data_IF_921445254380
#
_entry.id   IF_921445254380
#
_cell.length_a   1.000
_cell.length_b   1.000
_cell.length_c   1.000
_cell.angle_alpha   90.00
_cell.angle_beta   90.00
_cell.angle_gamma   90.00
#
_symmetry.space_group_name_H-M   'P 1'
#
loop_
_entity.id
_entity.type
_entity.pdbx_description
1 polymer ?
#
# COMPACT_ATOMS: atom_id res chain seq x y z
N UNK A 1 -30.82 12.23 0.81
CA UNK A 1 -31.09 11.65 -0.38
C UNK A 1 -29.85 11.86 -0.88
N UNK A 2 -28.99 10.85 -1.54
CA UNK A 2 -27.32 11.02 -1.82
C UNK A 2 -27.53 10.10 -3.19
N UNK A 3 -26.94 10.50 -4.28
CA UNK A 3 -26.66 10.34 -5.57
C UNK A 3 -25.30 9.76 -5.99
N UNK A 4 -24.55 9.02 -7.04
CA UNK A 4 -23.56 9.09 -7.15
C UNK A 4 -22.19 7.67 -7.02
N UNK A 5 -21.28 7.70 -7.36
CA UNK A 5 -20.78 6.57 -7.28
C UNK A 5 -18.96 6.62 -6.37
N UNK A 6 -18.65 5.20 -5.92
CA UNK A 6 -17.34 6.07 -5.18
C UNK A 6 -16.70 4.18 -6.04
N UNK A 7 -15.54 4.62 -6.90
CA UNK A 7 -14.56 3.63 -6.98
C UNK A 7 -13.39 3.52 -6.86
N UNK A 8 -12.39 2.17 -6.63
CA UNK A 8 -11.58 1.98 -5.90
C UNK A 8 -11.84 1.84 -4.15
N UNK A 9 -12.86 1.13 -3.82
CA UNK A 9 -13.00 0.61 -2.09
C UNK A 9 -12.19 -0.80 -1.91
N UNK A 10 -11.27 -0.39 -1.14
CA UNK A 10 -11.11 -1.70 -1.00
C UNK A 10 -11.54 -2.16 0.15
N UNK A 11 -11.94 -3.79 0.39
CA UNK A 11 -12.52 -4.47 1.07
C UNK A 11 -13.91 -3.98 1.63
N UNK A 12 -14.25 -3.82 0.61
CA UNK A 12 -15.86 -3.32 0.68
C UNK A 12 -16.86 -4.21 0.42
N UNK A 13 -16.68 -5.39 -0.04
CA UNK A 13 -17.29 -6.83 -0.18
C UNK A 13 -17.04 -7.58 1.26
N UNK A 14 -16.67 -7.00 2.16
CA UNK A 14 -16.53 -8.26 3.34
C UNK A 14 -16.86 -6.71 4.47
N UNK A 15 -16.78 -5.70 4.17
CA UNK A 15 -17.52 -4.71 5.59
C UNK A 15 -19.10 -4.61 5.81
N UNK A 16 -19.21 -4.35 6.76
CA UNK A 16 -20.80 -3.94 7.37
C UNK A 16 -21.25 -2.60 6.86
N UNK A 17 -20.45 -1.29 7.19
CA UNK A 17 -20.39 0.24 7.23
C UNK A 17 -19.53 0.48 6.28
N UNK A 18 -19.75 1.47 5.39
CA UNK A 18 -19.14 2.34 4.72
C UNK A 18 -19.32 3.78 5.14
N UNK A 19 -17.76 4.62 5.63
CA UNK A 19 -17.66 6.18 5.42
C UNK A 19 -17.35 6.41 4.60
N UNK A 20 -18.47 7.37 3.81
CA UNK A 20 -18.37 8.53 2.56
C UNK A 20 -18.04 9.61 3.05
N UNK A 21 -16.41 9.89 1.74
CA UNK A 21 -15.80 11.57 2.52
C UNK A 21 -15.72 12.14 1.03
N UNK A 22 -15.39 13.19 0.94
CA UNK A 22 -14.91 14.39 -0.24
C UNK A 22 -13.51 13.49 -0.61
N UNK A 23 -13.00 13.58 -1.98
CA UNK A 23 -11.75 12.85 -2.47
C UNK A 23 -10.73 14.12 -2.72
N UNK A 24 -10.87 15.48 -2.40
CA UNK A 24 -10.05 16.60 -2.98
C UNK A 24 -10.51 17.48 -1.71
N UNK A 25 -9.94 18.46 -1.99
CA UNK A 25 -9.85 20.09 -1.67
C UNK A 25 -11.30 20.73 -2.56
N UNK A 26 -12.33 21.40 -1.99
CA UNK A 26 -13.43 21.78 -2.82
C UNK A 26 -13.18 23.39 -2.93
N UNK A 27 -14.14 23.58 -3.62
CA UNK A 27 -14.76 25.35 -4.03
C UNK A 27 -15.90 25.71 -3.65
N UNK A 28 -16.62 26.56 -3.59
CA UNK A 28 -18.02 26.70 -3.40
C UNK A 28 -18.90 26.37 -4.24
N UNK A 29 -18.36 26.40 -5.56
CA UNK A 29 -19.33 25.85 -6.69
C UNK A 29 -19.41 24.31 -6.40
N UNK A 30 -18.46 23.97 -5.42
CA UNK A 30 -18.83 22.25 -5.39
C UNK A 30 -19.39 21.98 -3.72
N UNK A 31 -20.03 22.99 -3.41
CA UNK A 31 -20.93 22.78 -2.09
C UNK A 31 -21.63 21.77 -1.78
N UNK A 32 -22.77 21.19 -3.02
CA UNK A 32 -23.59 19.95 -3.03
C UNK A 32 -22.75 18.53 -3.10
N UNK A 33 -21.31 18.73 -3.09
CA UNK A 33 -20.45 17.43 -3.19
C UNK A 33 -19.60 17.23 -2.13
N UNK A 34 -20.09 18.59 -0.76
CA UNK A 34 -18.94 18.55 0.27
C UNK A 34 -19.77 17.74 1.19
N UNK A 35 -20.18 16.31 1.34
CA UNK A 35 -20.96 15.80 2.18
C UNK A 35 -19.86 14.60 2.87
N UNK A 36 -20.27 13.75 3.75
CA UNK A 36 -19.50 13.18 4.77
C UNK A 36 -20.39 12.55 5.45
N UNK A 37 -20.62 10.91 5.36
CA UNK A 37 -21.95 9.95 6.10
C UNK A 37 -21.27 8.75 6.39
N UNK A 38 -21.65 7.88 7.21
CA UNK A 38 -21.87 6.45 7.23
C UNK A 38 -23.10 6.00 7.01
N UNK A 39 -22.94 4.44 6.46
CA UNK A 39 -24.22 3.96 6.28
C UNK A 39 -23.66 2.46 6.41
N UNK A 40 -24.59 1.48 6.41
CA UNK A 40 -24.47 -0.13 6.24
C UNK A 40 -24.47 0.07 4.54
N UNK A 41 -24.12 -1.39 4.33
CA UNK A 41 -23.77 -1.80 2.98
C UNK A 41 -25.34 -2.19 2.22
N UNK A 42 -26.00 -3.00 3.24
CA UNK A 42 -27.68 -3.40 2.91
C UNK A 42 -28.28 -2.08 2.84
N UNK A 43 -27.96 -1.03 2.89
CA UNK A 43 -28.76 0.16 2.82
C UNK A 43 -29.72 0.50 1.31
N UNK A 44 -31.12 0.39 1.24
CA UNK A 44 -32.05 0.31 0.30
C UNK A 44 -31.35 1.49 -0.85
N UNK A 45 -30.43 0.96 -2.09
CA UNK A 45 -30.28 1.89 -2.91
C UNK A 45 -28.83 1.99 -3.06
N UNK A 46 -27.95 1.34 -2.13
CA UNK A 46 -27.08 1.12 -2.26
C UNK A 46 -26.62 0.00 -3.06
N UNK A 47 -25.34 -0.38 -4.11
CA UNK A 47 -25.27 -1.74 -4.93
C UNK A 47 -23.48 -1.36 -5.06
N UNK A 48 -23.10 -2.69 -4.56
CA UNK A 48 -21.60 -2.82 -4.25
C UNK A 48 -21.22 -3.80 -5.48
N UNK A 49 -20.46 -3.32 -6.65
CA UNK A 49 -19.61 -4.08 -7.85
C UNK A 49 -18.42 -4.62 -7.70
N UNK A 50 -18.44 -5.67 -7.09
CA UNK A 50 -16.47 -6.46 -6.71
C UNK A 50 -16.32 -6.46 -8.33
N UNK A 51 -14.91 -5.84 -7.98
CA UNK A 51 -13.84 -5.74 -9.35
C UNK A 51 -13.08 -7.41 -9.58
N UNK A 52 -12.86 -7.34 -10.51
CA UNK A 52 -11.65 -8.79 -10.83
C UNK A 52 -10.54 -7.84 -11.06
N UNK A 53 -9.64 -8.92 -10.40
CA UNK A 53 -8.30 -8.94 -10.19
C UNK A 53 -7.19 -9.86 -10.96
N UNK A 54 -5.83 -9.35 -10.98
CA UNK A 54 -5.58 -10.39 -12.42
C UNK A 54 -5.40 -11.67 -11.72
N UNK A 55 -4.95 -11.91 -10.33
CA UNK A 55 -4.59 -13.15 -10.10
C UNK A 55 -6.13 -13.69 -9.59
N UNK A 56 -6.91 -13.28 -10.23
CA UNK A 56 -8.55 -13.53 -9.59
C UNK A 56 -8.97 -15.04 -10.96
N UNK A 57 -8.19 -15.77 -11.25
CA UNK A 57 -8.34 -16.90 -12.06
C UNK A 57 -8.92 -18.20 -11.44
N UNK A 58 -8.83 -18.46 -10.01
CA UNK A 58 -8.65 -19.50 -9.05
C UNK A 58 -10.11 -20.24 -9.67
N UNK A 59 -11.41 -19.84 -9.74
CA UNK A 59 -12.65 -20.50 -10.40
C UNK A 59 -12.35 -21.13 -11.60
N UNK A 60 -11.44 -20.72 -12.18
CA UNK A 60 -11.06 -21.90 -13.59
C UNK A 60 -10.00 -22.91 -13.14
N UNK A 61 -8.78 -22.76 -12.27
CA UNK A 61 -8.16 -23.63 -11.67
C UNK A 61 -8.81 -24.39 -10.84
N UNK A 62 -8.95 -24.28 -9.78
CA UNK A 62 -9.40 -24.66 -8.41
C UNK A 62 -8.25 -25.76 -7.86
N UNK A 63 -8.16 -26.33 -6.74
CA UNK A 63 -7.59 -27.01 -6.14
C UNK A 63 -6.23 -26.30 -4.68
N UNK A 64 -5.77 -26.84 -4.42
CA UNK A 64 -5.04 -26.26 -3.07
C UNK A 64 -3.96 -24.99 -3.55
N UNK A 65 -2.92 -25.65 -4.68
CA UNK A 65 -2.21 -25.03 -5.30
C UNK A 65 -2.52 -23.59 -6.37
N UNK A 66 -2.89 -23.95 -7.14
CA UNK A 66 -3.26 -23.18 -7.97
C UNK A 66 -4.66 -22.47 -7.73
N UNK A 67 -5.44 -23.09 -6.63
CA UNK A 67 -6.99 -22.37 -6.81
C UNK A 67 -6.64 -21.02 -5.05
N UNK A 68 -5.92 -21.38 -4.67
CA UNK A 68 -5.71 -20.41 -3.31
C UNK A 68 -5.39 -18.73 -3.89
N UNK A 69 -6.09 -17.76 -3.70
CA UNK A 69 -5.73 -16.90 -3.60
C UNK A 69 -4.87 -16.40 -2.07
N UNK A 70 -3.90 -16.28 -2.56
CA UNK A 70 -2.25 -15.72 -1.51
C UNK A 70 -2.68 -14.13 -0.90
N UNK A 71 -2.98 -13.27 -1.97
CA UNK A 71 -3.25 -12.27 -1.71
C UNK A 71 -4.05 -11.43 -2.82
N UNK A 72 -5.62 -11.60 -2.53
CA UNK A 72 -6.87 -10.97 -2.61
C UNK A 72 -7.54 -9.80 -2.07
N UNK A 73 -7.51 -8.39 -2.55
CA UNK A 73 -8.02 -7.62 -1.97
C UNK A 73 -9.52 -7.40 -2.79
N UNK A 74 -10.43 -7.29 -2.47
CA UNK A 74 -11.57 -7.09 -2.72
C UNK A 74 -11.35 -5.17 -2.89
N UNK A 75 -11.78 -5.24 -4.66
CA UNK A 75 -11.66 -3.68 -4.98
C UNK A 75 -12.95 -3.48 -5.54
N UNK A 76 -13.93 -2.37 -5.19
CA UNK A 76 -15.23 -2.01 -5.58
C UNK A 76 -15.54 -0.76 -6.06
N UNK A 77 -16.64 -0.88 -7.05
CA UNK A 77 -17.36 -0.04 -6.97
C UNK A 77 -18.44 0.73 -6.20
N UNK A 78 -18.98 1.56 -5.64
CA UNK A 78 -20.37 1.59 -4.51
C UNK A 78 -20.94 2.62 -5.23
N UNK A 79 -22.58 2.32 -5.77
CA UNK A 79 -23.25 3.05 -6.12
C UNK A 79 -24.39 3.22 -5.31
N UNK A 80 -24.56 4.68 -5.24
CA UNK A 80 -25.72 5.33 -4.47
C UNK A 80 -27.03 5.64 -5.55
N UNK A 81 -27.50 4.92 -5.21
CA UNK A 81 -28.89 5.60 -6.01
C UNK A 81 -30.17 5.93 -5.17
N UNK A 82 -30.47 7.05 -5.11
CA UNK A 82 -31.38 7.65 -4.34
C UNK A 82 -31.49 7.40 -2.81
N UNK A 83 -29.93 7.30 -2.09
CA UNK A 83 -29.72 6.58 -0.72
C UNK A 83 -30.64 7.33 0.51
N UNK A 84 -31.41 7.32 1.15
CA UNK A 84 -31.50 7.69 2.63
C UNK A 84 -30.38 8.05 3.70
N UNK A 85 -30.03 9.04 3.72
CA UNK A 85 -28.90 9.12 5.16
C UNK A 85 -29.54 9.83 5.63
N UNK A 86 -29.51 9.33 6.83
CA UNK A 86 -29.95 9.56 8.62
C UNK A 86 -29.14 11.16 8.92
N UNK A 87 -29.98 12.11 9.69
CA UNK A 87 -28.75 13.06 9.88
C UNK A 87 -28.20 12.83 11.18
N UNK A 88 -27.98 11.82 11.82
CA UNK A 88 -27.41 11.24 12.88
C UNK A 88 -25.84 10.52 11.97
N UNK A 89 -26.37 10.21 10.72
CA UNK A 89 -25.15 9.74 10.11
C UNK A 89 -24.11 10.78 9.33
N UNK A 90 -24.36 12.02 9.37
CA UNK A 90 -23.93 13.00 8.71
C UNK A 90 -22.70 13.63 9.28
N UNK A 91 -21.31 13.55 9.07
CA UNK A 91 -20.52 14.16 9.76
C UNK A 91 -20.12 15.50 8.93
N UNK A 92 -19.81 15.48 7.67
CA UNK A 92 -20.26 16.72 6.76
C UNK A 92 -21.10 17.20 5.86
N UNK A 93 -21.75 18.36 5.39
CA UNK A 93 -22.56 18.69 5.28
C UNK A 93 -22.41 20.10 4.52
N UNK A 94 -22.81 19.96 3.37
CA UNK A 94 -22.32 21.28 2.19
C UNK A 94 -21.85 22.50 2.71
N UNK A 95 -20.82 22.09 3.88
CA UNK A 95 -19.15 22.89 4.38
C UNK A 95 -18.01 22.57 3.26
N UNK A 96 -17.97 22.90 1.89
CA UNK A 96 -17.34 22.92 1.43
C UNK A 96 -15.19 23.26 1.74
N UNK A 97 -15.51 24.03 2.25
CA UNK A 97 -13.92 24.77 3.44
C UNK A 97 -13.26 23.44 4.00
N UNK A 98 -14.08 22.92 4.69
CA UNK A 98 -13.46 21.45 5.91
C UNK A 98 -13.07 20.61 4.66
N UNK A 99 -13.75 20.08 3.47
CA UNK A 99 -13.42 19.27 2.43
C UNK A 99 -12.08 18.79 2.58
N UNK A 100 -11.22 19.59 2.35
CA UNK A 100 -8.91 19.82 2.23
C UNK A 100 -9.05 19.09 3.45
N UNK A 101 -9.36 19.80 4.71
CA UNK A 101 -8.71 19.26 5.96
C UNK A 101 -9.04 18.10 5.96
N UNK A 102 -10.56 17.53 6.21
CA UNK A 102 -10.61 15.90 6.00
C UNK A 102 -10.02 15.13 5.26
N UNK A 103 -9.62 15.40 4.15
CA UNK A 103 -9.38 14.58 2.75
C UNK A 103 -7.56 14.70 3.30
N UNK A 104 -6.93 15.73 3.37
CA UNK A 104 -5.25 15.52 4.37
C UNK A 104 -4.93 15.26 5.56
N UNK A 105 -5.81 15.22 6.66
CA UNK A 105 -6.15 14.55 7.99
C UNK A 105 -6.11 12.59 7.65
N UNK A 106 -7.26 12.35 6.83
CA UNK A 106 -7.47 11.37 6.63
C UNK A 106 -6.14 10.40 5.69
N UNK A 107 -6.28 10.85 5.09
CA UNK A 107 -5.16 10.46 3.98
C UNK A 107 -3.36 10.64 4.49
N UNK A 108 -3.52 11.15 5.13
CA UNK A 108 -1.50 11.36 6.05
C UNK A 108 -2.26 9.86 6.65
N UNK A 109 -2.99 9.65 7.46
CA UNK A 109 -2.91 8.25 8.21
C UNK A 109 -3.03 7.01 7.45
N UNK A 110 -3.52 7.39 6.33
CA UNK A 110 -3.71 6.15 5.31
C UNK A 110 -2.43 5.72 4.87
N UNK A 111 -1.51 6.97 3.99
CA UNK A 111 -0.12 6.83 3.87
C UNK A 111 1.09 6.13 4.15
N UNK A 112 0.95 6.78 5.45
CA UNK A 112 1.59 5.93 6.43
C UNK A 112 1.43 4.71 6.90
N UNK A 113 0.37 4.37 7.16
CA UNK A 113 -0.18 2.50 7.27
C UNK A 113 0.23 1.93 5.97
N UNK A 114 0.61 2.36 4.71
CA UNK A 114 1.35 1.61 3.51
C UNK A 114 2.52 1.23 4.03
N UNK A 115 3.59 1.79 5.06
CA UNK A 115 4.83 1.40 5.63
C UNK A 115 4.73 -0.27 6.44
N UNK A 116 3.49 -0.57 6.91
CA UNK A 116 3.43 -1.58 7.51
C UNK A 116 2.63 -3.08 6.72
N UNK A 117 1.82 -2.51 5.56
CA UNK A 117 1.07 -3.18 4.79
C UNK A 117 1.46 -3.78 4.06
N UNK A 118 2.73 -2.23 3.14
CA UNK A 118 3.52 -2.97 2.18
C UNK A 118 5.22 -3.98 2.35
N UNK A 119 5.57 -3.19 3.72
CA UNK A 119 6.59 -4.03 4.24
C UNK A 119 6.76 -5.41 4.40
N UNK A 120 5.42 -5.55 5.19
CA UNK A 120 5.07 -6.91 5.30
C UNK A 120 4.66 -8.01 4.65
N UNK A 121 4.08 -7.60 3.16
CA UNK A 121 4.09 -8.29 1.51
C UNK A 121 5.62 -8.33 1.19
N UNK A 122 6.45 -7.32 1.13
CA UNK A 122 7.68 -7.24 0.74
C UNK A 122 8.67 -8.17 1.44
N UNK A 123 8.55 -8.52 3.05
CA UNK A 123 8.75 -9.75 4.02
C UNK A 123 8.31 -11.30 3.30
N UNK A 124 7.21 -11.00 2.90
CA UNK A 124 6.93 -12.16 2.63
C UNK A 124 7.16 -12.56 0.77
N UNK A 125 7.59 -11.93 0.24
CA UNK A 125 8.16 -11.64 -1.14
C UNK A 125 9.47 -12.25 -1.22
N UNK A 126 10.76 -11.09 0.21
CA UNK A 126 11.73 -11.50 0.19
C UNK A 126 11.96 -13.06 0.56
N UNK A 127 11.35 -13.68 1.98
CA UNK A 127 11.16 -15.07 2.02
C UNK A 127 10.81 -16.12 1.28
N UNK A 128 10.42 -15.43 0.38
CA UNK A 128 9.91 -16.44 -0.83
C UNK A 128 11.14 -17.12 -1.68
N UNK A 129 11.36 -15.65 -2.08
CA UNK A 129 12.66 -16.01 -3.07
C UNK A 129 13.80 -16.22 -2.23
N UNK A 130 14.28 -16.06 -1.24
CA UNK A 130 15.24 -16.35 -0.51
C UNK A 130 15.11 -17.95 -0.96
N UNK A 131 14.02 -18.42 -0.14
CA UNK A 131 13.53 -20.24 -0.25
C UNK A 131 13.65 -20.67 -1.60
N UNK A 132 13.22 -19.77 -2.90
CA UNK A 132 13.27 -20.73 -4.13
C UNK A 132 14.82 -20.24 -4.51
N UNK A 133 15.33 -19.82 -4.08
CA UNK A 133 16.88 -19.60 -4.18
C UNK A 133 17.70 -20.70 -3.86
N UNK A 134 17.23 -21.12 -2.12
CA UNK A 134 17.58 -22.48 -2.28
C UNK A 134 17.36 -23.42 -2.71
N UNK A 135 16.43 -23.60 -3.27
CA UNK A 135 15.44 -24.80 -3.79
C UNK A 135 16.26 -25.08 -5.30
N UNK A 136 16.57 -24.04 -6.08
CA UNK A 136 17.31 -23.90 -6.89
C UNK A 136 19.32 -24.13 -6.89
N UNK A 137 19.60 -24.89 -5.88
CA UNK A 137 20.45 -25.40 -5.75
C UNK A 137 21.46 -24.89 -5.04
N UNK A 138 20.68 -24.15 -3.99
CA UNK A 138 21.84 -23.45 -2.82
C UNK A 138 22.44 -22.03 -3.66
N UNK A 139 21.75 -21.35 -4.20
CA UNK A 139 21.95 -20.46 -5.44
C UNK A 139 22.38 -18.98 -4.57
N UNK A 140 21.46 -18.98 -3.27
CA UNK A 140 21.20 -17.71 -1.98
C UNK A 140 22.22 -17.05 -1.74
N UNK A 141 23.44 -17.90 -1.87
CA UNK A 141 24.92 -17.47 -1.07
C UNK A 141 25.90 -16.80 -2.39
N UNK A 142 25.35 -17.27 -3.32
CA UNK A 142 26.10 -16.31 -4.37
C UNK A 142 26.26 -14.99 -4.55
N UNK A 143 27.31 -14.45 -4.68
CA UNK A 143 27.39 -12.47 -4.47
C UNK A 143 26.10 -12.02 -5.60
N UNK A 144 25.69 -12.46 -7.28
CA UNK A 144 25.10 -11.58 -7.90
C UNK A 144 23.35 -11.96 -7.16
N UNK A 145 23.43 -12.73 -6.23
CA UNK A 145 21.88 -13.28 -5.79
C UNK A 145 22.00 -12.72 -4.52
N UNK A 146 22.75 -12.37 -3.56
CA UNK A 146 23.27 -12.10 -2.73
C UNK A 146 23.00 -10.33 -2.73
N UNK A 147 23.25 -10.00 -3.49
CA UNK A 147 23.39 -8.25 -4.02
C UNK A 147 21.98 -8.03 -4.19
N UNK A 148 21.16 -9.06 -4.76
CA UNK A 148 19.53 -8.33 -5.22
C UNK A 148 19.00 -8.89 -4.12
N UNK A 149 19.05 -9.87 -3.18
CA UNK A 149 18.35 -9.83 -2.12
C UNK A 149 18.71 -8.75 -0.79
N UNK A 150 19.85 -8.32 -0.77
CA UNK A 150 20.25 -7.07 0.12
C UNK A 150 19.60 -6.23 -0.46
N UNK A 151 19.28 -5.61 -1.86
CA UNK A 151 18.73 -4.58 -2.58
C UNK A 151 17.15 -4.64 -2.12
N UNK A 152 16.85 -5.86 -2.20
CA UNK A 152 15.52 -6.39 -1.77
C UNK A 152 14.66 -5.98 -0.48
N UNK A 153 16.00 -6.30 0.86
CA UNK A 153 15.86 -6.05 1.98
C UNK A 153 15.96 -4.08 2.39
N UNK A 154 17.05 -3.71 1.71
CA UNK A 154 16.91 -2.08 1.73
C UNK A 154 15.89 -1.31 1.29
N UNK A 155 15.08 -1.97 0.59
CA UNK A 155 14.03 -0.96 0.28
C UNK A 155 12.84 -1.44 0.40
N UNK A 156 12.66 -2.69 1.03
CA UNK A 156 11.94 -2.85 1.90
C UNK A 156 12.15 -1.85 3.53
N UNK A 157 13.28 -2.31 4.22
CA UNK A 157 13.03 -1.71 5.22
C UNK A 157 13.14 0.55 4.93
N UNK A 158 13.23 0.42 4.34
CA UNK A 158 13.26 2.11 4.00
C UNK A 158 12.13 2.48 3.84
N UNK A 159 10.73 1.54 3.55
CA UNK A 159 9.44 2.05 3.34
C UNK A 159 8.90 2.17 4.88
N UNK A 160 9.34 0.93 5.47
CA UNK A 160 9.23 0.76 7.28
C UNK A 160 9.47 1.99 7.49
N UNK A 161 10.67 2.54 7.80
CA UNK A 161 11.62 3.45 8.70
C UNK A 161 10.81 4.59 8.49
N UNK A 162 10.52 4.76 7.18
CA UNK A 162 9.97 6.38 6.78
C UNK A 162 8.32 6.53 7.31
N UNK A 163 8.00 5.20 7.36
CA UNK A 163 6.94 5.21 8.59
C UNK A 163 6.26 5.08 9.42
N UNK A 164 7.53 4.54 10.26
CA UNK A 164 8.16 4.68 11.72
C UNK A 164 8.55 6.06 11.88
N UNK A 165 9.17 7.05 10.92
CA UNK A 165 9.36 8.41 11.24
C UNK A 165 7.67 8.84 10.81
N UNK A 166 6.92 9.32 10.44
CA UNK A 166 6.07 9.65 10.17
C UNK A 166 5.12 9.53 11.43
N UNK A 167 5.36 8.54 11.88
CA UNK A 167 4.30 8.59 13.47
C UNK A 167 4.96 8.92 14.45
N UNK A 168 6.35 8.66 14.74
CA UNK A 168 7.43 9.44 15.86
C UNK A 168 7.50 10.92 15.66
N UNK A 169 7.62 11.37 14.53
CA UNK A 169 7.47 12.95 14.47
C UNK A 169 6.25 13.37 14.41
N UNK A 170 5.09 12.86 14.98
CA UNK A 170 3.87 13.19 15.13
C UNK A 170 3.45 14.44 15.70
N UNK A 171 2.45 14.99 15.35
CA UNK A 171 2.14 16.17 15.68
C UNK A 171 0.54 16.32 16.71
N UNK A 172 0.30 17.05 17.41
CA UNK A 172 -0.68 17.08 18.24
C UNK A 172 -1.58 17.82 17.61
N UNK A 173 -2.92 17.38 17.08
CA UNK A 173 -3.63 18.32 16.70
C UNK A 173 -4.86 19.15 17.22
N UNK A 174 -5.13 18.51 18.72
CA UNK A 174 -5.90 19.14 19.40
C UNK A 174 -5.39 19.20 20.86
N UNK A 175 -6.16 20.04 21.82
CA UNK A 175 -5.76 20.54 22.89
C UNK A 175 -5.83 19.11 24.19
N UNK A 176 -7.18 18.13 23.94
CA UNK A 176 -7.09 16.98 24.61
C UNK A 176 -6.69 15.72 23.87
N UNK A 177 -5.64 15.20 23.63
CA UNK A 177 -4.74 14.74 23.21
C UNK A 177 -4.66 13.68 22.14
N UNK A 178 -5.72 14.17 20.74
CA UNK A 178 -5.23 13.77 19.31
C UNK A 178 -4.06 13.68 18.97
N UNK A 179 -3.31 12.81 18.49
CA UNK A 179 -2.43 13.19 17.51
C UNK A 179 -2.37 12.35 16.00
N UNK A 180 -1.66 13.20 15.21
CA UNK A 180 -1.48 12.94 13.79
C UNK A 180 -0.70 12.36 13.58
N UNK A 181 -0.39 12.04 12.81
CA UNK A 181 0.78 11.35 11.89
C UNK A 181 1.91 12.61 11.01
N UNK A 182 3.03 12.91 11.48
CA UNK A 182 3.78 14.01 10.55
C UNK A 182 3.57 13.78 9.05
N UNK A 183 2.44 14.69 8.44
CA UNK A 183 1.89 14.93 6.91
C UNK A 183 3.45 14.46 5.75
N UNK A 184 4.76 15.40 6.29
CA UNK A 184 5.72 15.30 5.31
C UNK A 184 6.38 13.90 5.24
N UNK A 185 6.51 13.45 6.18
CA UNK A 185 7.08 11.89 6.31
C UNK A 185 5.87 10.82 5.73
N UNK A 186 4.52 11.34 5.96
CA UNK A 186 3.54 10.14 5.42
C UNK A 186 3.52 10.14 4.33
N UNK A 187 3.38 11.77 3.63
CA UNK A 187 3.78 11.72 1.91
C UNK A 187 4.93 11.17 1.32
N UNK A 188 6.44 11.53 2.21
CA UNK A 188 7.49 10.36 1.30
C UNK A 188 7.25 8.64 1.70
N UNK A 189 6.71 8.35 2.47
CA UNK A 189 6.39 6.73 2.86
C UNK A 189 5.11 6.48 1.36
N UNK A 190 4.54 7.15 1.36
CA UNK A 190 3.42 6.44 0.13
C UNK A 190 4.70 6.92 -1.08
N UNK A 191 5.03 7.84 -1.17
CA UNK A 191 6.17 7.67 -2.65
C UNK A 191 6.94 7.15 -2.91
N UNK A 192 7.90 6.54 -1.48
CA UNK A 192 8.72 5.24 -1.80
C UNK A 192 7.62 4.08 -2.09
N UNK A 193 6.48 3.66 -1.45
CA UNK A 193 5.64 2.74 -1.73
C UNK A 193 5.35 3.04 -3.47
N UNK A 194 5.12 4.47 -3.94
CA UNK A 194 4.76 4.37 -5.40
C UNK A 194 6.03 3.72 -6.57
N UNK A 195 7.29 3.47 -6.01
CA UNK A 195 8.09 2.62 -6.62
C UNK A 195 9.18 1.12 -6.07
N UNK A 196 8.85 1.15 -5.00
CA UNK A 196 9.91 -0.09 -4.16
C UNK A 196 9.71 -1.62 -4.37
N UNK A 197 7.84 -1.83 -4.27
CA UNK A 197 7.44 -2.64 -4.43
C UNK A 197 7.25 -3.52 -5.45
N UNK A 198 7.25 -2.45 -6.63
CA UNK A 198 7.61 -2.70 -8.19
C UNK A 198 8.92 -3.17 -8.33
N UNK A 199 9.93 -2.77 -7.64
CA UNK A 199 11.82 -3.48 -8.13
C UNK A 199 12.15 -4.61 -7.17
N UNK A 200 11.11 -4.77 -5.94
CA UNK A 200 11.40 -5.84 -5.39
C UNK A 200 10.86 -6.55 -6.14
N UNK A 201 10.05 -6.67 -6.82
CA UNK A 201 8.89 -7.93 -7.45
C UNK A 201 9.84 -8.31 -8.31
N UNK A 202 10.21 -7.01 -9.00
CA UNK A 202 11.64 -7.11 -10.23
C UNK A 202 12.27 -8.32 -10.38
N UNK A 203 13.08 -7.73 -8.89
CA UNK A 203 13.94 -8.41 -8.55
C UNK A 203 13.94 -9.79 -7.91
N UNK A 204 12.79 -10.30 -7.42
CA UNK A 204 12.22 -11.21 -6.71
C UNK A 204 12.06 -12.26 -8.65
N UNK A 205 11.54 -11.75 -9.41
CA UNK A 205 11.53 -12.88 -10.38
C UNK A 205 12.59 -13.08 -11.05
N UNK A 206 13.83 -12.09 -11.43
CA UNK A 206 14.70 -12.59 -11.95
C UNK A 206 15.46 -13.11 -11.35
N UNK A 207 15.72 -13.35 -9.66
CA UNK A 207 16.07 -15.02 -9.11
C UNK A 207 15.37 -16.12 -8.98
N UNK A 208 14.17 -16.16 -9.57
CA UNK A 208 12.97 -17.33 -9.40
C UNK A 208 13.47 -17.64 -10.78
N UNK A 209 13.46 -16.42 -12.20
CA UNK A 209 13.84 -17.30 -12.92
C UNK A 209 12.72 -17.75 -13.95
N UNK A 210 12.35 -18.49 -15.25
CA UNK A 210 11.46 -18.27 -16.35
C UNK A 210 10.58 -19.31 -15.57
N UNK A 211 10.94 -19.89 -14.80
CA UNK A 211 9.98 -20.76 -14.02
C UNK A 211 8.94 -20.50 -13.72
N UNK A 212 8.76 -19.25 -13.12
CA UNK A 212 7.82 -18.61 -12.73
C UNK A 212 6.58 -18.09 -13.45
N UNK A 213 7.05 -18.41 -14.86
CA UNK A 213 6.09 -18.03 -16.04
C UNK A 213 5.61 -19.35 -16.71
N UNK A 214 6.28 -20.64 -16.54
CA UNK A 214 6.61 -21.93 -17.27
C UNK A 214 6.44 -22.99 -16.12
N UNK A 215 5.70 -22.97 -15.05
CA UNK A 215 5.46 -24.15 -13.86
C UNK A 215 4.23 -24.76 -13.99
N UNK A 216 4.05 -26.03 -14.25
CA UNK A 216 2.99 -27.08 -14.72
C UNK A 216 2.02 -26.63 -14.04
N UNK A 217 0.82 -27.00 -13.64
CA UNK A 217 -0.12 -27.06 -12.74
C UNK A 217 -0.50 -27.75 -11.76
N UNK A 218 -1.31 -27.61 -10.79
CA UNK A 218 -1.46 -28.66 -9.72
C UNK A 218 -1.96 -29.66 -10.59
N UNK A 219 -3.16 -29.86 -11.48
CA UNK A 219 -3.38 -30.84 -12.28
C UNK A 219 -2.88 -31.81 -12.94
N UNK A 220 -1.37 -31.14 -13.67
CA UNK A 220 -0.54 -31.73 -14.09
C UNK A 220 0.53 -32.50 -12.91
N UNK A 221 0.83 -31.95 -11.84
CA UNK A 221 1.13 -32.50 -10.83
C UNK A 221 0.17 -34.08 -10.23
N UNK A 222 -1.27 -33.76 -10.42
CA UNK A 222 -1.84 -35.01 -9.88
C UNK A 222 -2.25 -35.83 -10.86
N UNK A 223 -1.76 -35.42 -11.91
CA UNK A 223 -1.87 -36.73 -13.29
C UNK A 223 -0.46 -37.46 -12.83
N UNK A 224 -1.08 -39.00 -13.14
CA UNK A 224 -0.39 -40.17 -12.53
C UNK A 224 0.95 -40.53 -13.78
N UNK A 225 0.56 -40.05 -14.88
CA UNK A 225 1.83 -40.02 -16.19
C UNK A 225 2.41 -38.83 -16.37
N UNK A 226 2.02 -37.84 -15.35
CA UNK A 226 2.89 -36.43 -15.54
C UNK A 226 3.75 -36.58 -14.54
N UNK A 227 3.39 -36.64 -13.34
CA UNK A 227 3.75 -36.65 -11.88
C UNK A 227 5.49 -37.33 -11.25
N UNK A 228 5.82 -38.23 -11.99
CA UNK A 228 7.39 -38.61 -12.12
C UNK A 228 8.00 -37.84 -12.58
N UNK A 229 7.65 -37.64 -14.04
CA UNK A 229 8.30 -36.55 -14.92
C UNK A 229 8.46 -35.24 -13.65
N UNK A 230 7.59 -34.71 -13.61
CA UNK A 230 7.22 -33.32 -12.78
C UNK A 230 8.25 -33.92 -11.64
N UNK A 231 8.36 -34.20 -10.47
CA UNK A 231 8.89 -34.67 -9.67
C UNK A 231 10.33 -34.58 -9.93
N UNK A 232 10.77 -35.61 -10.97
CA UNK A 232 12.09 -35.76 -11.81
C UNK A 232 12.64 -34.16 -12.05
N UNK A 233 11.98 -33.47 -12.83
CA UNK A 233 12.74 -32.63 -13.53
C UNK A 233 12.08 -31.12 -12.99
N UNK A 234 11.46 -30.93 -11.97
CA UNK A 234 11.14 -30.01 -11.13
C UNK A 234 12.06 -29.64 -10.02
N UNK A 235 12.22 -31.15 -9.06
CA UNK A 235 13.23 -30.95 -8.04
C UNK A 235 14.44 -30.21 -8.20
N UNK A 236 14.53 -29.71 -7.63
CA UNK A 236 16.06 -28.64 -7.27
C UNK A 236 16.78 -29.46 -6.62
N UNK A 237 17.23 -29.35 -5.13
CA UNK A 237 17.74 -29.95 -4.08
C UNK A 237 17.11 -30.99 -3.42
N UNK A 238 17.71 -32.33 -2.70
CA UNK A 238 16.95 -33.16 -2.59
C UNK A 238 16.14 -32.97 -1.14
N UNK A 239 16.61 -31.60 -0.56
CA UNK A 239 15.51 -31.72 0.67
C UNK A 239 14.32 -30.97 0.20
N UNK A 240 14.34 -30.33 -0.82
CA UNK A 240 12.68 -30.25 -1.12
C UNK A 240 12.10 -30.67 -2.36
N UNK A 241 10.57 -30.88 -2.18
CA UNK A 241 9.77 -32.04 -3.15
C UNK A 241 9.79 -30.68 -4.55
N UNK A 242 9.13 -31.56 -5.63
CA UNK A 242 8.51 -30.57 -6.84
C UNK A 242 7.41 -29.83 -6.15
N UNK A 243 6.62 -30.32 -5.34
CA UNK A 243 5.33 -29.62 -4.56
C UNK A 243 6.13 -28.54 -4.08
N UNK A 244 6.63 -28.94 -3.21
CA UNK A 244 7.24 -27.27 -2.49
C UNK A 244 7.21 -26.14 -3.14
N UNK A 245 8.27 -26.56 -4.48
CA UNK A 245 8.79 -25.93 -5.39
C UNK A 245 7.67 -25.01 -6.07
N UNK A 246 6.44 -25.64 -6.54
CA UNK A 246 5.43 -25.45 -6.94
C UNK A 246 4.78 -24.11 -6.16
N UNK A 247 4.62 -24.80 -5.06
CA UNK A 247 3.61 -23.79 -3.97
C UNK A 247 4.47 -22.52 -3.96
N UNK A 248 5.82 -22.36 -3.92
CA UNK A 248 6.54 -21.10 -3.31
C UNK A 248 6.34 -20.12 -5.24
N UNK A 249 6.63 -20.92 -5.80
CA UNK A 249 6.24 -20.37 -7.12
C UNK A 249 5.03 -19.65 -7.06
N UNK A 250 3.96 -20.41 -7.01
CA UNK A 250 2.72 -19.70 -6.69
C UNK A 250 2.94 -18.74 -5.82
N UNK A 251 2.80 -19.12 -4.58
CA UNK A 251 2.66 -17.76 -3.99
C UNK A 251 3.39 -16.26 -4.12
N UNK A 252 4.81 -16.73 -4.99
CA UNK A 252 5.33 -15.16 -5.25
C UNK A 252 4.90 -14.75 -6.57
N UNK A 253 4.24 -15.78 -7.37
CA UNK A 253 3.24 -15.47 -8.69
C UNK A 253 2.22 -14.02 -8.10
N UNK A 254 1.27 -14.85 -7.14
CA UNK A 254 0.17 -14.60 -6.44
C UNK A 254 0.49 -12.61 -6.15
N UNK A 255 1.68 -13.11 -5.04
CA UNK A 255 1.71 -11.70 -4.04
C UNK A 255 2.31 -10.76 -5.38
N UNK A 256 3.32 -10.98 -5.71
CA UNK A 256 4.07 -10.10 -6.52
C UNK A 256 3.16 -9.48 -7.35
N UNK A 257 1.74 -9.79 -8.26
CA UNK A 257 1.39 -9.48 -9.29
C UNK A 257 -0.05 -8.80 -9.12
N UNK A 258 -0.44 -9.21 -7.56
CA UNK A 258 -1.99 -8.94 -6.90
C UNK A 258 -1.91 -7.09 -7.18
N UNK A 259 -3.14 -7.07 -6.82
CA UNK A 259 -3.29 -5.25 -7.00
C UNK A 259 -3.22 -4.97 -5.92
N UNK A 260 -3.37 -5.25 -4.43
CA UNK A 260 -2.76 -5.01 -3.19
C UNK A 260 -1.26 -5.07 -3.40
N UNK A 261 -0.85 -5.37 -3.56
CA UNK A 261 0.85 -5.42 -3.64
C UNK A 261 1.03 -4.02 -4.71
N UNK A 262 1.31 -4.08 -6.05
CA UNK A 262 1.59 -3.35 -7.34
C UNK A 262 0.57 -2.32 -7.55
N UNK A 263 -0.92 -2.47 -7.84
CA UNK A 263 -1.64 -1.12 -8.34
C UNK A 263 -2.33 -0.14 -6.73
N UNK A 264 -2.39 -0.42 -6.07
CA UNK A 264 -2.36 0.25 -4.51
C UNK A 264 -1.53 0.91 -4.26
N UNK A 265 0.31 0.29 -4.57
CA UNK A 265 0.98 1.12 -3.93
C UNK A 265 1.46 2.04 -4.91
N UNK A 266 0.95 2.59 -6.38
CA UNK A 266 0.56 3.64 -7.47
C UNK A 266 -0.69 4.78 -6.90
N UNK A 267 -1.66 4.19 -6.59
CA UNK A 267 -2.93 5.32 -6.66
C UNK A 267 -3.36 4.95 -5.24
N UNK A 268 -3.57 3.86 -4.46
CA UNK A 268 -4.17 3.96 -2.85
C UNK A 268 -4.00 5.27 -2.36
N UNK A 269 -4.57 5.61 -1.67
CA UNK A 269 -4.66 6.36 -0.69
C UNK A 269 -4.04 7.65 -1.88
N UNK A 270 -3.89 8.21 -2.78
CA UNK A 270 -3.54 9.22 -3.72
C UNK A 270 -2.90 8.88 -4.60
N UNK A 271 -3.08 9.92 -5.81
CA UNK A 271 -1.52 9.86 -6.90
C UNK A 271 -0.87 10.07 -6.39
N UNK A 272 0.90 9.35 -7.39
CA UNK A 272 2.38 10.06 -7.02
C UNK A 272 2.32 11.44 -7.11
N UNK A 273 1.09 11.83 -7.87
CA UNK A 273 1.37 13.61 -8.04
C UNK A 273 1.20 14.22 -7.23
N UNK A 274 -0.28 13.96 -6.04
CA UNK A 274 -0.74 14.45 -5.29
C UNK A 274 -0.02 14.21 -3.95
N UNK A 275 1.15 13.22 -3.61
CA UNK A 275 2.03 13.40 -2.51
C UNK A 275 3.07 14.49 -2.96
N UNK A 276 3.27 14.24 -4.11
CA UNK A 276 4.69 15.40 -4.48
C UNK A 276 4.02 16.67 -4.16
N UNK A 277 2.85 17.39 -4.22
CA UNK A 277 2.44 18.70 -4.35
C UNK A 277 2.04 18.61 -2.47
N UNK A 278 1.36 17.53 -2.19
CA UNK A 278 2.06 17.75 -1.05
C UNK A 278 3.36 17.96 -0.02
N UNK A 279 4.05 17.20 -0.50
CA UNK A 279 5.48 17.55 0.09
C UNK A 279 6.02 18.62 -0.28
N UNK A 280 6.10 19.33 -1.35
CA UNK A 280 5.98 20.51 -2.02
C UNK A 280 5.53 21.83 -1.28
N UNK A 281 4.26 21.68 -0.49
CA UNK A 281 3.71 22.85 0.21
C UNK A 281 4.12 22.50 1.67
N UNK A 282 4.74 21.64 2.22
CA UNK A 282 5.12 20.99 3.18
C UNK A 282 6.34 21.21 3.89
N UNK A 283 7.10 21.59 2.56
CA UNK A 283 8.84 21.80 2.80
C UNK A 283 8.90 22.90 2.65
N UNK A 284 9.88 23.61 3.38
CA UNK A 284 10.74 25.17 3.56
C UNK A 284 11.56 25.30 2.89
N UNK A 285 11.04 25.36 1.33
CA UNK A 285 12.06 25.63 0.35
C UNK A 285 12.87 27.30 0.59
N UNK A 286 12.14 28.10 1.25
CA UNK A 286 13.15 29.40 1.12
C UNK A 286 14.07 29.18 2.88
N UNK A 287 13.57 28.67 3.64
CA UNK A 287 14.87 27.99 5.26
C UNK A 287 16.02 27.32 4.06
N UNK A 288 15.77 26.56 3.54
CA UNK A 288 16.61 25.92 2.50
C UNK A 288 17.60 26.64 1.79
N UNK A 289 17.29 27.66 1.26
CA UNK A 289 17.36 28.83 -0.09
C UNK A 289 18.38 29.24 0.91
N UNK A 290 17.79 29.95 2.45
CA UNK A 290 18.59 30.70 2.80
C UNK A 290 20.17 30.34 3.61
N UNK A 291 19.77 29.18 4.23
CA UNK A 291 20.71 28.33 4.52
C UNK A 291 21.74 27.88 3.87
N UNK A 292 21.68 27.41 2.05
CA UNK A 292 22.42 27.68 1.04
C UNK A 292 23.21 29.06 0.70
N UNK A 293 22.70 30.12 0.47
CA UNK A 293 23.15 31.56 0.63
C UNK A 293 23.92 31.97 1.49
N UNK A 294 23.74 31.55 2.81
CA UNK A 294 24.91 31.91 4.04
C UNK A 294 25.66 31.28 3.64
N UNK A 295 25.76 29.56 3.44
CA UNK A 295 27.07 28.63 3.78
C UNK A 295 27.71 29.60 1.74
N UNK A 296 27.42 30.19 1.09
CA UNK A 296 27.97 30.82 -0.10
C UNK A 296 28.18 32.00 -0.20
N UNK A 297 27.99 32.60 1.89
CA UNK A 297 28.69 33.86 1.72
C UNK A 297 27.46 35.18 0.65
N UNK A 298 26.00 34.91 0.62
CA UNK A 298 25.55 35.55 -0.02
C UNK A 298 24.81 36.41 0.75
N UNK A 299 24.74 37.37 1.31
CA UNK A 299 24.15 38.29 2.33
C UNK A 299 22.65 37.75 2.22
N UNK A 300 22.26 37.56 3.31
CA UNK A 300 20.78 37.40 3.86
C UNK A 300 20.31 37.98 4.87
N UNK A 301 19.14 38.33 4.50
CA UNK A 301 18.38 38.96 5.81
C UNK A 301 17.61 37.82 6.73
N UNK A 302 18.39 36.57 7.19
CA UNK A 302 17.95 35.04 7.62
C UNK A 302 17.12 35.57 8.87
N UNK A 303 15.57 35.52 8.74
CA UNK A 303 15.01 35.53 9.98
C UNK A 303 14.80 34.13 10.12
N UNK A 304 15.28 33.54 11.40
CA UNK A 304 15.18 32.20 11.70
C UNK A 304 13.94 31.94 12.64
N UNK A 305 13.14 30.79 12.21
CA UNK A 305 11.85 30.46 12.31
C UNK A 305 12.12 30.65 14.15
N UNK A 306 11.41 30.92 14.68
CA UNK A 306 11.19 30.79 16.45
C UNK A 306 11.68 29.59 16.93
N UNK A 307 12.80 29.07 17.52
CA UNK A 307 12.87 27.43 18.22
C UNK A 307 11.39 26.98 18.44
N UNK A 308 10.89 26.05 18.01
CA UNK A 308 10.34 25.27 17.95
C UNK A 308 10.98 24.16 18.70
N UNK A 309 10.97 24.68 19.92
CA UNK A 309 11.49 23.72 20.65
C UNK A 309 11.15 21.95 21.01
N UNK A 310 12.27 20.93 20.50
CA UNK A 310 11.60 19.51 20.71
C UNK A 310 10.78 19.40 21.99
N UNK A 311 9.33 18.79 21.46
CA UNK A 311 8.95 18.33 22.47
C UNK A 311 9.55 17.73 23.37
N UNK A 312 9.53 17.83 24.58
CA UNK A 312 10.81 16.68 25.74
C UNK A 312 9.52 15.52 26.16
N UNK A 313 10.02 14.09 25.99
CA UNK A 313 9.19 13.38 26.48
C UNK A 313 8.92 12.76 27.78
N UNK A 314 9.16 14.48 28.82
CA UNK A 314 9.07 14.95 30.05
C UNK A 314 7.49 14.55 30.60
N UNK A 315 6.49 14.65 29.58
CA UNK A 315 5.37 14.76 29.30
C UNK A 315 4.25 13.54 29.99
N UNK A 316 5.23 12.53 29.58
CA UNK A 316 4.41 11.38 29.44
C UNK A 316 4.21 10.40 31.09
N UNK A 317 4.70 11.10 31.92
CA UNK A 317 5.32 10.17 32.77
C UNK A 317 4.20 11.09 34.35
N UNK A 318 2.96 11.14 34.19
CA UNK A 318 1.66 11.38 34.82
C UNK A 318 0.21 10.76 35.07
#
# INVERSE_FOLDING_TARGET
MVRGAKANITGVAVVDEVIVMPTRAMTEKDTRYAISFAIPLDTPGVTVVVGRQLNDARRLEGGEIDGLPYMFNHEGLVIFNDVFVPWDRVFLYLDWAWAGALVEVFSAYHRQGYAGCKSGLGDVIIGTTYDLARQLGGIQDRPHVQSKLTEMVFLNETMYSAGLTASWEGIKLLSDGGWWVNPMYANVTKHLVTRFPYEIARLAHDIAGGLLGTAPSEFDLKNPELRPLIEKYLQGVPEFTAEDRLRMLRLLENVSISAGYLIESIHGAGSPEAQRISMARLYDFQLAENIAKNLARIRVNIRLPEKVEPHRRSDVEG
#
